data_IF_558306129945
#
_entry.id   IF_558306129945
#
_cell.length_a   1.000
_cell.length_b   1.000
_cell.length_c   1.000
_cell.angle_alpha   90.00
_cell.angle_beta   90.00
_cell.angle_gamma   90.00
#
_symmetry.space_group_name_H-M   'P 1'
#
loop_
_entity.id
_entity.type
_entity.pdbx_description
1 polymer ?
#
# COMPACT_ATOMS: atom_id res chain seq x y z
N UNK A 1 4.68 11.76 1.31
CA UNK A 1 3.37 11.09 1.02
C UNK A 1 3.50 11.17 -0.28
N UNK A 2 3.99 10.13 -1.04
CA UNK A 2 4.20 10.38 -2.61
C UNK A 2 3.78 8.64 -3.26
N UNK A 3 4.32 8.31 -2.76
CA UNK A 3 4.40 6.38 -2.98
C UNK A 3 3.28 5.52 -1.83
N UNK A 4 2.67 4.70 -2.08
CA UNK A 4 1.51 3.62 -1.39
C UNK A 4 2.73 3.38 -0.53
N UNK A 5 4.31 2.89 -0.55
CA UNK A 5 4.44 2.32 0.83
C UNK A 5 4.93 3.41 1.59
N UNK A 6 4.60 4.56 1.35
CA UNK A 6 4.72 6.01 2.36
C UNK A 6 4.26 6.09 3.46
N UNK A 7 2.88 5.12 2.94
CA UNK A 7 1.80 5.70 3.65
C UNK A 7 1.67 4.05 4.92
N UNK A 8 2.36 3.43 4.56
CA UNK A 8 2.75 2.19 5.40
C UNK A 8 2.70 2.06 7.14
N UNK A 9 1.90 1.81 8.16
CA UNK A 9 2.21 1.75 9.28
C UNK A 9 3.29 1.68 9.32
N UNK A 10 4.30 2.02 11.10
CA UNK A 10 5.38 1.80 11.28
C UNK A 10 6.16 0.11 11.37
N UNK A 11 5.06 -1.08 11.33
CA UNK A 11 5.02 -2.63 11.05
C UNK A 11 5.36 -2.54 9.23
N UNK A 12 5.39 -1.67 8.64
CA UNK A 12 5.26 -2.02 7.44
C UNK A 12 3.53 -2.42 6.93
N UNK A 13 3.00 -2.58 7.50
CA UNK A 13 1.40 -2.63 6.92
C UNK A 13 0.62 -1.62 6.65
N UNK A 14 -0.47 -2.34 5.44
CA UNK A 14 -1.07 -1.22 4.68
C UNK A 14 -2.74 -1.65 5.16
N UNK A 15 -3.49 -0.52 5.23
CA UNK A 15 -5.04 -0.65 5.51
C UNK A 15 -5.32 -0.54 3.72
N UNK A 16 -6.98 -1.02 4.18
CA UNK A 16 -7.73 -0.53 2.46
C UNK A 16 -7.71 0.30 1.84
N UNK A 17 -7.82 1.86 2.85
CA UNK A 17 -8.17 2.81 2.29
C UNK A 17 -7.36 4.15 3.51
N UNK A 18 -6.93 5.06 2.04
CA UNK A 18 -6.53 6.44 3.17
C UNK A 18 -6.82 7.21 3.46
N UNK A 19 -7.73 7.78 4.43
CA UNK A 19 -8.27 9.28 5.10
C UNK A 19 -7.60 10.07 4.56
N UNK A 20 -7.23 11.10 3.50
CA UNK A 20 -6.60 12.15 2.83
C UNK A 20 -6.72 13.29 3.87
N UNK A 21 -7.86 13.75 4.31
CA UNK A 21 -8.42 15.16 5.00
C UNK A 21 -8.10 14.77 6.25
N UNK A 22 -8.24 13.78 6.91
CA UNK A 22 -7.32 13.01 8.53
C UNK A 22 -5.96 12.80 8.68
N UNK A 23 -5.30 12.34 7.21
CA UNK A 23 -4.22 12.16 7.43
C UNK A 23 -3.60 10.85 8.20
N UNK A 24 -4.58 9.82 8.05
CA UNK A 24 -4.54 8.31 8.84
C UNK A 24 -4.92 7.12 7.83
N UNK A 25 -4.31 6.10 7.81
CA UNK A 25 -4.89 4.68 7.61
C UNK A 25 -6.39 4.94 8.23
N UNK A 26 -7.24 4.10 7.14
CA UNK A 26 -8.73 3.81 7.45
C UNK A 26 -9.03 2.26 7.00
N UNK A 27 -10.04 1.93 7.09
CA UNK A 27 -11.10 0.83 6.92
C UNK A 27 -10.45 -0.50 7.57
N UNK A 28 -10.60 -1.55 6.76
CA UNK A 28 -9.69 -3.00 7.19
C UNK A 28 -8.41 -2.48 7.53
N UNK A 29 -7.82 -2.89 8.58
CA UNK A 29 -6.30 -3.08 8.79
C UNK A 29 -5.96 -4.11 9.88
N UNK A 30 -5.07 -4.59 9.36
CA UNK A 30 -4.02 -4.61 7.85
C UNK A 30 -5.06 -5.52 7.27
N UNK A 31 -4.80 -5.24 5.87
CA UNK A 31 -5.84 -5.20 4.52
C UNK A 31 -4.99 -5.87 3.73
N UNK A 32 -5.55 -7.41 3.17
CA UNK A 32 -4.70 -8.66 2.43
C UNK A 32 -4.25 -8.10 0.73
N UNK A 33 -5.43 -7.23 0.31
CA UNK A 33 -5.72 -7.01 -1.23
C UNK A 33 -4.97 -6.14 -1.54
N UNK A 34 -4.46 -5.23 -0.83
CA UNK A 34 -3.55 -3.84 -0.98
C UNK A 34 -1.99 -4.47 -0.38
N UNK A 35 -1.72 -5.31 -0.05
CA UNK A 35 -0.47 -5.62 -0.26
C UNK A 35 0.07 -6.58 -1.19
N UNK A 36 -0.95 -7.53 -1.53
CA UNK A 36 -1.31 -8.38 -2.77
C UNK A 36 -1.03 -7.38 -4.26
N UNK A 37 -1.96 -6.28 -4.05
CA UNK A 37 -1.98 -5.28 -5.19
C UNK A 37 -0.55 -4.79 -4.96
N UNK A 38 0.24 -4.25 -4.14
CA UNK A 38 1.62 -4.11 -4.12
C UNK A 38 2.71 -4.82 -4.89
N UNK A 39 2.33 -6.02 -4.23
CA UNK A 39 3.42 -7.42 -4.92
C UNK A 39 3.17 -6.97 -6.52
N UNK A 40 2.13 -7.67 -6.69
CA UNK A 40 1.40 -7.87 -8.23
C UNK A 40 2.17 -6.35 -9.22
N UNK A 41 2.54 -5.29 -8.23
CA UNK A 41 2.70 -3.93 -8.92
C UNK A 41 4.16 -3.86 -9.47
N UNK A 42 4.61 -4.50 -8.15
CA UNK A 42 6.40 -4.69 -8.06
C UNK A 42 7.15 -6.02 -9.31
N UNK A 43 6.21 -6.75 -9.23
CA UNK A 43 6.14 -8.31 -10.41
C UNK A 43 6.21 -7.68 -11.92
N UNK A 44 5.32 -6.79 -11.97
CA UNK A 44 4.78 -5.77 -13.10
C UNK A 44 5.78 -5.25 -13.61
N UNK A 45 6.31 -4.31 -12.66
CA UNK A 45 7.23 -3.55 -13.00
C UNK A 45 8.79 -4.07 -13.09
N UNK A 46 9.21 -5.33 -12.71
CA UNK A 46 10.24 -6.02 -12.68
C UNK A 46 10.30 -6.83 -14.17
N UNK A 47 9.27 -7.39 -14.58
CA UNK A 47 8.63 -8.21 -15.99
C UNK A 47 8.94 -7.07 -16.84
N UNK A 48 8.49 -5.52 -16.84
CA UNK A 48 8.67 -5.02 -17.66
C UNK A 48 10.45 -4.18 -17.68
N UNK A 49 11.35 -4.50 -16.92
CA UNK A 49 12.43 -3.40 -17.07
C UNK A 49 13.52 -4.85 -17.18
N UNK A 50 12.94 -6.08 -17.28
CA UNK A 50 13.81 -7.35 -17.96
C UNK A 50 13.73 -6.93 -20.01
#
# INVERSE_FOLDING_TARGET
>A
MRTTVGFASDLGLLSEEYDAARGRLAGNFPQAFSHLGLIRAADALTAALA
#
